data_IF_255480264246
#
_entry.id   IF_255480264246
#
_cell.length_a   1.000
_cell.length_b   1.000
_cell.length_c   1.000
_cell.angle_alpha   90.00
_cell.angle_beta   90.00
_cell.angle_gamma   90.00
#
_symmetry.space_group_name_H-M   'P 1'
#
loop_
_entity.id
_entity.type
_entity.pdbx_description
1 polymer ?
#
# COMPACT_ATOMS: atom_id res chain seq x y z
N UNK A 1 -3.11 10.87 33.91
CA UNK A 1 -4.52 11.19 32.54
C UNK A 1 -4.12 9.82 31.75
N UNK A 2 -5.75 9.71 31.12
CA UNK A 2 -5.75 8.84 30.29
C UNK A 2 -4.94 9.33 28.96
N UNK A 3 -4.13 7.95 28.38
CA UNK A 3 -3.59 8.29 26.92
C UNK A 3 -4.78 8.11 25.57
N UNK A 4 -6.22 8.08 26.30
CA UNK A 4 -6.95 7.86 24.81
C UNK A 4 -8.15 8.83 24.76
N UNK A 5 -8.87 9.21 24.16
CA UNK A 5 -9.53 10.40 24.34
C UNK A 5 -11.45 9.80 24.69
N UNK A 6 -12.25 10.35 24.88
CA UNK A 6 -13.29 10.00 25.73
C UNK A 6 -14.45 10.13 24.49
N UNK A 7 -15.12 9.11 24.20
CA UNK A 7 -16.03 9.11 22.86
C UNK A 7 -17.55 9.24 23.52
N UNK A 8 -18.43 10.15 23.16
CA UNK A 8 -19.58 10.37 23.65
C UNK A 8 -20.25 8.54 22.42
N UNK A 9 -21.06 8.59 23.74
CA UNK A 9 -21.95 7.55 23.71
C UNK A 9 -22.93 7.09 22.49
N UNK A 10 -23.50 8.04 22.61
CA UNK A 10 -24.58 8.11 21.80
C UNK A 10 -23.99 8.60 19.83
N UNK A 11 -23.39 9.74 20.24
CA UNK A 11 -23.16 10.12 18.37
C UNK A 11 -21.54 9.51 18.08
N UNK A 12 -21.02 8.68 19.17
CA UNK A 12 -19.53 8.34 18.68
C UNK A 12 -18.25 9.31 18.66
N UNK A 13 -19.11 10.51 18.46
CA UNK A 13 -17.69 11.49 18.28
C UNK A 13 -16.54 11.41 19.34
N UNK A 14 -15.26 12.01 19.22
CA UNK A 14 -14.50 12.51 20.38
C UNK A 14 -14.41 13.50 21.31
N UNK A 15 -14.13 13.71 22.20
CA UNK A 15 -14.25 14.93 22.99
C UNK A 15 -13.27 15.98 22.60
N UNK A 16 -12.83 15.79 21.81
CA UNK A 16 -11.66 16.87 20.45
C UNK A 16 -12.56 17.33 19.91
N UNK A 17 -13.66 16.61 19.13
CA UNK A 17 -14.90 17.21 17.98
C UNK A 17 -15.81 17.97 18.90
N UNK A 18 -16.73 17.37 19.70
CA UNK A 18 -17.40 17.84 20.30
C UNK A 18 -17.38 18.42 21.74
N UNK A 19 -16.88 18.98 22.30
CA UNK A 19 -15.83 19.69 23.58
C UNK A 19 -16.28 18.75 24.69
N UNK A 20 -16.05 19.63 25.68
CA UNK A 20 -15.84 18.96 27.24
C UNK A 20 -17.37 17.78 27.22
N UNK A 21 -17.05 16.86 27.51
CA UNK A 21 -18.29 15.78 27.49
C UNK A 21 -18.50 15.85 29.44
N UNK A 22 -19.92 15.30 29.23
CA UNK A 22 -20.59 15.09 30.47
C UNK A 22 -20.61 14.10 30.95
N UNK A 23 -19.64 13.47 31.92
CA UNK A 23 -19.93 11.78 32.92
C UNK A 23 -21.11 12.01 33.32
N UNK A 24 -21.90 10.66 32.90
CA UNK A 24 -23.22 9.71 33.20
C UNK A 24 -22.77 9.19 34.41
N UNK A 25 -21.53 8.28 33.97
CA UNK A 25 -20.64 7.14 34.89
C UNK A 25 -19.25 7.19 34.43
N UNK A 26 -18.70 6.17 35.23
CA UNK A 26 -16.91 6.37 35.38
C UNK A 26 -16.81 6.14 34.00
N UNK A 27 -17.36 5.17 33.33
CA UNK A 27 -16.71 5.52 31.38
C UNK A 27 -17.87 5.64 30.71
N UNK A 28 -18.57 6.55 31.21
CA UNK A 28 -20.44 6.53 30.10
C UNK A 28 -20.07 8.22 30.03
N UNK A 29 -19.87 8.62 28.66
CA UNK A 29 -19.49 10.18 28.68
C UNK A 29 -20.72 10.44 27.38
N UNK A 30 -21.35 11.30 27.28
CA UNK A 30 -21.90 11.97 26.56
C UNK A 30 -21.97 13.73 26.38
N UNK A 31 -22.01 13.75 24.80
CA UNK A 31 -21.56 15.52 24.70
C UNK A 31 -22.22 16.15 24.69
N UNK A 32 -21.90 17.33 25.22
CA UNK A 32 -23.31 18.32 25.05
C UNK A 32 -24.16 18.77 24.18
N UNK A 33 -24.12 18.50 23.31
CA UNK A 33 -25.00 18.33 22.12
C UNK A 33 -26.24 17.10 22.13
N UNK A 34 -25.24 16.05 22.61
CA UNK A 34 -26.42 14.49 22.28
C UNK A 34 -27.66 14.87 24.10
N UNK A 35 -26.25 15.53 24.62
CA UNK A 35 -27.47 15.47 26.04
C UNK A 35 -28.49 16.49 25.45
N UNK A 36 -28.33 17.43 25.11
CA UNK A 36 -29.60 18.89 24.69
C UNK A 36 -30.34 17.90 24.21
N UNK A 37 -30.39 16.96 22.81
CA UNK A 37 -31.36 16.37 21.96
C UNK A 37 -32.17 15.67 22.70
N UNK A 38 -31.28 15.10 23.59
CA UNK A 38 -32.10 14.09 24.67
C UNK A 38 -32.91 14.56 25.37
N UNK A 39 -32.73 15.91 25.96
CA UNK A 39 -33.08 16.57 27.34
C UNK A 39 -34.56 17.00 26.08
N UNK A 40 -34.49 17.54 24.93
CA UNK A 40 -35.36 18.17 23.81
C UNK A 40 -36.67 17.16 23.62
N UNK A 41 -35.93 15.98 23.13
CA UNK A 41 -36.72 14.81 23.18
C UNK A 41 -37.67 14.49 24.08
N UNK A 42 -37.06 14.17 25.35
CA UNK A 42 -38.21 14.34 26.65
C UNK A 42 -39.09 14.70 26.82
N UNK A 43 -38.88 16.44 26.60
CA UNK A 43 -39.79 17.51 26.87
C UNK A 43 -40.63 17.44 25.29
N UNK A 44 -40.64 16.79 24.65
CA UNK A 44 -41.58 16.93 23.40
C UNK A 44 -42.48 15.94 23.67
N UNK A 45 -42.13 14.71 24.16
CA UNK A 45 -42.89 12.98 24.62
C UNK A 45 -44.01 13.27 25.34
N UNK A 46 -45.42 13.23 25.02
CA UNK A 46 -45.92 13.15 25.73
C UNK A 46 -46.24 12.13 26.87
N UNK A 47 -45.56 11.87 27.97
CA UNK A 47 -45.28 11.56 28.94
C UNK A 47 -46.34 10.97 29.84
N UNK A 48 -46.90 9.77 29.40
CA UNK A 48 -48.22 9.00 30.14
C UNK A 48 -47.55 8.08 31.24
N UNK A 49 -47.65 8.80 32.81
CA UNK A 49 -46.66 8.44 33.63
C UNK A 49 -47.25 7.19 34.21
N UNK A 50 -48.51 6.96 33.91
CA UNK A 50 -49.19 5.92 34.53
C UNK A 50 -49.19 4.65 33.37
N UNK A 51 -48.85 4.72 32.22
CA UNK A 51 -48.31 3.82 31.21
C UNK A 51 -47.16 3.11 31.28
N UNK A 52 -46.28 4.08 32.36
CA UNK A 52 -44.97 3.10 32.40
C UNK A 52 -44.70 2.71 33.58
N UNK A 53 -45.86 2.53 34.92
CA UNK A 53 -45.99 2.19 35.90
C UNK A 53 -46.92 0.48 36.19
N UNK A 54 -47.76 0.34 34.75
CA UNK A 54 -48.53 -0.52 34.81
C UNK A 54 -47.81 -1.58 33.90
N UNK A 55 -46.45 -1.67 33.18
CA UNK A 55 -45.79 -2.78 32.11
C UNK A 55 -44.92 -3.28 32.71
N UNK A 56 -44.75 -4.17 34.00
CA UNK A 56 -43.85 -5.05 34.03
C UNK A 56 -43.25 -5.71 33.25
N UNK A 57 -43.34 -5.79 32.07
CA UNK A 57 -42.40 -6.47 31.27
C UNK A 57 -41.27 -5.82 30.35
N UNK A 58 -41.12 -4.67 30.70
CA UNK A 58 -39.69 -3.78 30.11
C UNK A 58 -38.43 -4.31 30.77
N UNK A 59 -37.73 -5.09 29.84
CA UNK A 59 -36.24 -6.14 30.98
C UNK A 59 -35.41 -4.16 31.22
N UNK A 60 -35.28 -4.00 31.84
CA UNK A 60 -34.49 -3.28 32.38
C UNK A 60 -32.93 -3.90 32.55
N UNK A 61 -32.35 -3.79 31.24
CA UNK A 61 -31.53 -4.55 31.31
C UNK A 61 -30.47 -3.69 32.37
N UNK A 62 -30.44 -4.89 32.92
CA UNK A 62 -28.91 -3.77 33.90
C UNK A 62 -27.59 -3.87 33.70
N UNK A 63 -27.68 -2.62 34.14
CA UNK A 63 -26.61 -1.93 33.95
C UNK A 63 -25.15 -2.21 33.93
N UNK A 64 -25.13 -3.02 34.79
CA UNK A 64 -23.90 -4.02 35.54
C UNK A 64 -23.25 -5.13 34.41
N UNK A 65 -23.92 -5.22 33.09
CA UNK A 65 -23.12 -5.76 32.30
C UNK A 65 -22.43 -4.98 31.16
N UNK A 66 -22.67 -3.63 31.19
CA UNK A 66 -22.12 -3.04 30.00
C UNK A 66 -21.02 -2.44 30.65
N UNK A 67 -19.39 -3.14 31.25
CA UNK A 67 -18.51 -2.71 31.71
C UNK A 67 -17.44 -3.48 30.17
N UNK A 68 -18.18 -3.26 29.14
CA UNK A 68 -17.51 -3.59 28.05
C UNK A 68 -16.52 -2.47 27.56
N UNK A 69 -14.95 -2.34 28.30
CA UNK A 69 -14.08 -1.42 27.69
C UNK A 69 -14.06 -1.17 26.08
N UNK A 70 -14.34 -0.44 25.46
CA UNK A 70 -14.17 -0.15 24.23
C UNK A 70 -13.32 -1.90 23.62
N UNK A 71 -13.43 -2.19 22.65
CA UNK A 71 -12.14 -2.63 22.00
C UNK A 71 -11.08 -1.81 21.56
N UNK A 72 -9.53 -2.61 22.36
CA UNK A 72 -8.40 -1.73 21.69
C UNK A 72 -8.20 -1.42 20.40
N UNK A 73 -8.85 -2.32 19.58
CA UNK A 73 -8.85 -1.34 17.80
C UNK A 73 -10.14 -0.04 17.71
N UNK A 74 -10.83 -0.05 18.76
CA UNK A 74 -11.93 0.96 18.31
C UNK A 74 -11.21 2.48 19.36
N UNK A 75 -10.09 2.33 20.48
CA UNK A 75 -9.68 3.74 21.04
C UNK A 75 -8.79 4.33 20.26
N UNK A 76 -8.83 5.31 20.35
CA UNK A 76 -8.49 6.59 19.89
C UNK A 76 -7.43 7.37 20.60
N UNK A 77 -6.32 7.84 20.22
CA UNK A 77 -5.18 7.92 21.44
C UNK A 77 -5.63 9.99 21.28
N UNK A 78 -5.03 10.49 22.14
CA UNK A 78 -5.47 11.92 22.52
C UNK A 78 -4.46 12.51 21.28
N UNK A 79 -5.02 13.51 20.68
CA UNK A 79 -4.16 14.78 19.63
C UNK A 79 -3.51 15.28 20.57
N UNK A 80 -2.62 15.59 20.19
CA UNK A 80 -1.47 17.03 20.57
C UNK A 80 -2.44 18.58 20.18
N UNK A 81 -1.97 19.54 21.17
CA UNK A 81 -2.82 20.88 20.80
C UNK A 81 -1.93 21.11 19.67
N UNK A 82 -2.53 21.75 18.65
CA UNK A 82 -2.27 22.39 16.85
C UNK A 82 -0.53 22.72 17.65
N UNK A 83 -0.33 23.28 18.48
CA UNK A 83 1.14 24.16 18.58
C UNK A 83 2.41 23.49 19.16
N UNK A 84 1.71 21.87 19.33
CA UNK A 84 2.70 21.11 19.46
C UNK A 84 2.87 19.80 18.86
N UNK A 85 2.19 20.11 17.42
CA UNK A 85 2.25 18.77 17.02
C UNK A 85 3.58 18.78 16.16
N UNK A 86 4.53 17.56 16.41
CA UNK A 86 6.16 17.65 15.80
C UNK A 86 5.35 16.73 14.01
N UNK A 87 6.34 17.16 13.41
CA UNK A 87 6.43 16.05 12.30
C UNK A 87 6.87 15.29 12.43
N UNK A 88 6.56 13.76 12.23
CA UNK A 88 7.17 12.57 12.48
C UNK A 88 8.47 12.39 12.09
N UNK A 89 9.04 13.05 10.77
CA UNK A 89 10.11 13.31 10.45
C UNK A 89 10.61 14.71 10.41
N UNK A 90 11.14 15.17 11.85
CA UNK A 90 11.80 16.53 11.27
C UNK A 90 12.62 16.86 10.52
N UNK A 91 12.62 18.09 10.11
CA UNK A 91 13.39 18.42 8.60
C UNK A 91 14.81 17.71 8.76
N UNK A 92 15.75 18.22 9.55
CA UNK A 92 16.89 17.55 9.86
C UNK A 92 17.50 15.92 9.75
N UNK A 93 16.00 15.33 10.16
CA UNK A 93 16.44 13.96 9.79
C UNK A 93 15.35 13.33 8.51
N UNK A 94 14.98 13.91 7.63
CA UNK A 94 14.64 13.46 6.45
C UNK A 94 15.92 13.18 5.81
N UNK A 95 16.05 12.03 4.90
CA UNK A 95 17.04 11.55 4.55
C UNK A 95 17.42 11.98 2.84
N UNK A 96 18.55 12.10 2.69
CA UNK A 96 18.48 12.96 1.13
C UNK A 96 18.09 11.76 0.31
N UNK A 97 17.59 12.33 -1.07
CA UNK A 97 17.33 11.63 -2.03
C UNK A 97 18.17 10.10 -2.27
N UNK A 98 19.34 10.34 -2.70
CA UNK A 98 20.73 9.43 -2.77
C UNK A 98 20.71 8.65 -1.67
N UNK A 99 20.30 8.56 -0.61
CA UNK A 99 20.35 7.68 0.60
C UNK A 99 19.10 6.98 0.77
N UNK A 100 18.07 7.61 0.01
CA UNK A 100 16.35 7.02 0.24
C UNK A 100 16.85 5.80 -0.82
N UNK A 101 17.60 6.17 -2.15
CA UNK A 101 17.97 5.23 -3.33
C UNK A 101 18.59 3.95 -3.11
N UNK A 102 19.59 4.95 -2.52
CA UNK A 102 20.90 3.49 -1.75
C UNK A 102 20.34 2.35 -0.79
N UNK A 103 19.18 3.11 0.21
CA UNK A 103 18.57 1.67 0.70
C UNK A 103 17.67 0.97 0.21
N UNK A 104 16.99 1.47 -1.12
CA UNK A 104 15.94 1.00 -1.72
C UNK A 104 16.75 0.08 -2.72
N UNK A 105 17.88 0.28 -3.14
CA UNK A 105 18.92 -0.24 -4.22
C UNK A 105 18.84 -2.02 -3.26
N UNK A 106 18.85 -1.56 -1.95
CA UNK A 106 19.61 -3.21 -0.95
C UNK A 106 18.40 -3.79 -0.95
N UNK A 107 17.16 -3.48 -1.52
CA UNK A 107 15.60 -4.39 -1.58
C UNK A 107 15.39 -4.72 -3.14
N UNK A 108 15.37 -3.49 -3.96
CA UNK A 108 14.84 -3.03 -5.08
C UNK A 108 15.72 -3.41 -6.04
N UNK A 109 15.97 -4.74 -7.40
CA UNK A 109 17.05 -4.93 -8.62
C UNK A 109 16.32 -3.69 -9.41
N UNK A 110 17.23 -3.49 -9.98
CA UNK A 110 16.87 -2.30 -11.24
C UNK A 110 15.97 -1.24 -10.93
N UNK A 111 14.70 -0.69 -11.93
CA UNK A 111 13.75 0.23 -11.70
C UNK A 111 14.39 1.81 -11.15
N UNK A 112 15.80 1.75 -11.73
CA UNK A 112 16.92 3.19 -11.56
C UNK A 112 16.07 4.78 -11.68
N UNK A 113 15.44 4.58 -12.41
CA UNK A 113 14.48 6.08 -12.79
C UNK A 113 13.33 6.36 -11.98
N UNK A 114 12.83 5.01 -11.68
CA UNK A 114 11.26 5.28 -10.49
C UNK A 114 12.33 4.90 -9.13
N UNK A 115 12.80 4.56 -8.81
CA UNK A 115 13.50 4.95 -7.28
C UNK A 115 14.05 6.47 -7.24
N UNK A 116 14.73 6.74 -8.45
CA UNK A 116 15.06 7.86 -8.25
C UNK A 116 13.98 8.79 -8.11
N UNK A 117 13.10 8.98 -8.84
CA UNK A 117 12.10 9.89 -9.07
C UNK A 117 11.12 9.66 -7.77
N UNK A 118 10.70 8.37 -7.20
CA UNK A 118 10.12 8.38 -6.02
C UNK A 118 10.97 8.70 -4.77
N UNK A 119 12.12 8.61 -4.98
CA UNK A 119 13.29 9.52 -3.91
C UNK A 119 13.28 10.84 -3.54
N UNK A 120 13.06 11.57 -4.87
CA UNK A 120 12.87 12.91 -5.09
C UNK A 120 11.84 13.60 -4.49
N UNK A 121 10.84 13.14 -5.24
CA UNK A 121 9.03 13.34 -4.83
C UNK A 121 9.14 13.02 -3.54
N UNK A 122 9.45 11.95 -2.41
CA UNK A 122 9.13 11.80 -0.82
C UNK A 122 9.82 12.73 -0.24
N UNK A 123 11.30 12.95 -0.41
CA UNK A 123 11.91 14.09 0.22
C UNK A 123 11.14 15.14 -0.47
N UNK A 124 11.06 15.55 -0.77
CA UNK A 124 10.09 17.08 -1.28
C UNK A 124 8.55 17.12 -0.22
N UNK A 125 8.04 15.88 -0.46
CA UNK A 125 7.06 15.40 0.39
C UNK A 125 6.73 15.84 1.92
N UNK A 126 8.09 15.26 2.75
CA UNK A 126 8.34 15.05 3.81
C UNK A 126 9.14 16.82 4.35
N UNK A 127 9.64 17.52 3.11
CA UNK A 127 10.21 18.87 3.56
C UNK A 127 8.77 19.75 3.90
N UNK A 128 8.01 19.54 2.68
CA UNK A 128 7.04 20.46 2.56
C UNK A 128 6.12 20.01 3.80
N UNK A 129 5.99 18.84 4.69
CA UNK A 129 5.41 18.24 6.20
C UNK A 129 6.06 19.33 7.02
N UNK A 130 7.63 19.01 7.26
CA UNK A 130 8.25 19.93 7.72
C UNK A 130 8.38 21.43 7.66
N UNK A 131 7.93 22.20 7.16
CA UNK A 131 8.23 23.74 6.19
C UNK A 131 7.52 24.09 7.67
N UNK A 132 8.03 25.76 7.62
CA UNK A 132 7.07 26.23 8.40
C UNK A 132 6.00 26.62 8.05
N UNK A 133 4.98 26.79 8.69
CA UNK A 133 3.47 27.68 8.46
C UNK A 133 3.63 28.99 8.08
N UNK A 134 4.60 29.54 8.70
CA UNK A 134 4.59 31.31 8.75
C UNK A 134 5.58 31.64 7.33
N UNK A 135 6.02 30.60 6.76
CA UNK A 135 6.31 30.77 5.07
C UNK A 135 5.29 31.31 4.22
N UNK A 136 5.68 32.32 3.53
CA UNK A 136 5.14 33.05 2.58
C UNK A 136 4.82 32.34 1.21
N UNK A 137 5.46 31.14 0.81
CA UNK A 137 5.47 30.36 -0.42
C UNK A 137 4.85 29.05 0.13
N UNK A 138 3.53 28.71 -0.40
CA UNK A 138 2.70 27.47 -0.17
C UNK A 138 2.59 26.70 -0.94
N UNK A 139 4.18 25.41 -0.49
CA UNK A 139 4.59 24.54 -1.18
C UNK A 139 3.17 23.52 -1.89
N UNK A 140 2.71 23.04 -3.17
CA UNK A 140 1.86 22.35 -3.46
C UNK A 140 2.17 20.87 -3.24
N UNK A 141 1.26 20.05 -3.05
CA UNK A 141 1.03 18.88 -2.72
C UNK A 141 1.05 17.85 -3.81
N UNK A 142 2.60 16.99 -3.85
CA UNK A 142 2.63 16.08 -4.96
C UNK A 142 2.32 14.75 -4.54
N UNK A 143 1.27 14.64 -5.12
CA UNK A 143 0.80 12.99 -5.60
C UNK A 143 1.50 12.47 -6.04
N UNK A 144 2.18 11.00 -6.78
CA UNK A 144 2.36 10.16 -7.46
C UNK A 144 1.73 9.04 -8.45
N UNK A 145 1.78 9.57 -9.17
CA UNK A 145 1.54 7.99 -10.58
C UNK A 145 2.44 7.02 -11.31
N UNK A 146 2.52 5.90 -10.50
CA UNK A 146 2.95 4.69 -10.99
C UNK A 146 2.55 3.95 -12.12
N UNK A 147 3.39 3.94 -12.94
CA UNK A 147 2.85 2.88 -14.19
C UNK A 147 4.00 2.10 -14.44
N UNK A 148 3.44 0.87 -14.69
CA UNK A 148 4.05 -0.65 -14.86
C UNK A 148 3.42 -2.07 -15.19
N UNK A 149 4.09 -2.92 -16.06
CA UNK A 149 3.35 -4.26 -16.02
C UNK A 149 3.13 -4.44 -14.66
N UNK A 150 2.28 -5.90 -14.15
CA UNK A 150 2.16 -6.60 -13.39
C UNK A 150 3.01 -7.36 -12.69
N UNK A 151 3.61 -7.33 -11.91
CA UNK A 151 4.85 -8.30 -11.16
C UNK A 151 5.94 -7.24 -11.26
N UNK A 152 5.74 -5.93 -12.02
CA UNK A 152 7.23 -5.26 -11.92
C UNK A 152 7.87 -4.56 -10.40
N UNK A 153 6.92 -4.96 -9.38
CA UNK A 153 7.34 -4.64 -8.33
C UNK A 153 7.07 -3.12 -7.43
N UNK A 154 5.34 -2.56 -8.37
CA UNK A 154 4.99 -1.48 -7.53
C UNK A 154 4.88 -1.29 -6.78
N UNK A 155 3.80 -2.62 -5.96
CA UNK A 155 3.55 -2.33 -4.33
C UNK A 155 4.63 -2.74 -2.95
N UNK A 156 5.60 -3.38 -3.66
CA UNK A 156 6.81 -3.99 -2.95
C UNK A 156 7.91 -2.49 -2.83
N UNK A 157 7.93 -1.67 -3.92
CA UNK A 157 8.60 -0.90 -3.93
C UNK A 157 8.19 0.38 -3.05
N UNK A 158 6.72 0.46 -2.95
CA UNK A 158 6.24 1.33 -1.67
C UNK A 158 6.22 0.79 -0.05
N UNK A 159 5.97 -0.25 -0.03
CA UNK A 159 6.29 -1.17 1.23
C UNK A 159 7.92 -0.58 1.41
N UNK A 160 8.30 -0.78 0.97
CA UNK A 160 9.73 -1.32 1.58
C UNK A 160 10.11 0.57 1.56
N UNK A 161 9.91 1.33 0.80
CA UNK A 161 9.98 2.66 0.78
C UNK A 161 9.25 3.44 2.58
N UNK A 162 8.16 2.94 2.61
CA UNK A 162 7.75 3.23 3.82
C UNK A 162 8.17 2.79 5.33
N UNK A 163 8.80 1.45 5.05
CA UNK A 163 9.72 0.73 5.94
C UNK A 163 11.29 1.62 6.26
N UNK A 164 11.60 2.11 5.09
CA UNK A 164 12.73 2.56 5.41
C UNK A 164 12.35 4.16 6.08
N UNK A 165 11.27 4.91 5.73
CA UNK A 165 11.26 6.19 6.19
C UNK A 165 10.26 5.77 7.88
N UNK A 166 9.81 4.77 8.07
CA UNK A 166 9.57 4.34 9.50
C UNK A 166 7.84 5.03 9.57
N UNK A 167 7.87 4.94 8.43
CA UNK A 167 5.82 5.82 8.06
C UNK A 167 4.77 4.86 8.14
N UNK A 168 3.41 5.38 8.66
CA UNK A 168 2.38 4.22 8.19
C UNK A 168 2.19 4.04 7.17
N UNK A 169 1.63 3.09 6.42
CA UNK A 169 1.55 2.53 5.01
C UNK A 169 -0.13 2.12 5.37
N UNK A 170 -1.02 2.41 4.21
CA UNK A 170 -2.43 1.61 4.08
C UNK A 170 -2.38 1.18 3.09
N UNK A 171 -2.27 0.39 2.23
CA UNK A 171 -2.33 -0.02 0.91
C UNK A 171 -4.02 -0.78 0.77
N UNK A 172 -4.61 0.02 -0.88
CA UNK A 172 -6.10 -1.05 -1.25
C UNK A 172 -6.29 -0.94 -2.52
N UNK A 173 -6.53 -1.82 -3.00
CA UNK A 173 -7.34 -1.76 -4.19
C UNK A 173 -7.96 -1.09 -4.88
N UNK A 174 -7.67 -0.29 -6.10
CA UNK A 174 -9.16 0.60 -6.52
C UNK A 174 -10.14 -0.16 -6.97
N UNK A 175 -10.37 -1.37 -7.31
CA UNK A 175 -11.60 -2.20 -7.95
C UNK A 175 -12.51 -2.10 -6.74
N UNK A 176 -11.86 -2.41 -5.23
CA UNK A 176 -12.82 -1.73 -4.17
C UNK A 176 -13.46 -0.77 -3.34
N UNK A 177 -12.63 -0.12 -4.32
CA UNK A 177 -13.44 1.41 -4.04
C UNK A 177 -14.92 1.47 -4.70
N UNK A 178 -16.08 2.17 -4.18
CA UNK A 178 -17.48 2.71 -4.55
C UNK A 178 -17.78 3.55 -4.42
N UNK A 179 -18.22 4.61 -5.40
CA UNK A 179 -18.98 5.81 -4.53
C UNK A 179 -20.15 5.53 -3.57
N UNK A 180 -19.99 6.62 -2.33
CA UNK A 180 -20.96 6.66 -1.15
C UNK A 180 -22.61 5.92 -1.35
N UNK A 181 -22.91 4.94 -0.54
CA UNK A 181 -23.80 4.35 -0.64
C UNK A 181 -24.23 3.30 -1.79
N UNK A 182 -23.38 2.95 -2.74
CA UNK A 182 -22.87 1.34 -3.33
C UNK A 182 -22.05 -0.14 -2.30
N UNK A 183 -22.44 -0.89 -3.18
CA UNK A 183 -21.54 -1.99 -2.41
C UNK A 183 -20.56 -1.93 -2.50
N UNK A 184 -19.46 -1.90 -1.69
CA UNK A 184 -17.86 -1.96 -1.62
C UNK A 184 -17.34 -1.10 -0.28
N UNK A 185 -16.05 -0.95 -0.32
CA UNK A 185 -15.58 0.13 0.44
C UNK A 185 -15.82 1.66 -0.08
N UNK A 186 -16.03 2.33 1.33
CA UNK A 186 -16.29 3.95 0.61
C UNK A 186 -14.78 4.86 0.55
N UNK A 187 -15.15 5.14 -0.48
CA UNK A 187 -13.50 5.97 -0.69
C UNK A 187 -12.74 6.76 0.88
N UNK A 188 -13.79 6.79 1.60
CA UNK A 188 -12.72 7.03 2.79
C UNK A 188 -12.06 5.73 3.90
N UNK A 189 -12.73 5.34 3.21
CA UNK A 189 -12.06 3.72 3.92
C UNK A 189 -10.57 3.69 3.91
N UNK A 190 -9.92 4.02 3.16
CA UNK A 190 -8.94 4.02 2.76
C UNK A 190 -7.62 5.05 3.68
N UNK A 191 -8.65 5.84 4.18
CA UNK A 191 -8.22 6.40 5.64
C UNK A 191 -8.04 5.95 6.96
N UNK A 192 -9.25 4.93 6.97
CA UNK A 192 -9.57 4.35 8.24
C UNK A 192 -8.35 3.24 8.20
N UNK A 193 -8.22 2.90 6.99
CA UNK A 193 -6.96 1.91 7.06
C UNK A 193 -5.39 2.19 7.35
N UNK A 194 -5.52 3.34 6.64
CA UNK A 194 -3.85 3.94 7.34
C UNK A 194 -4.41 4.62 8.73
N UNK A 195 -5.16 4.66 9.29
CA UNK A 195 -5.31 5.16 10.66
C UNK A 195 -5.08 3.99 11.43
N UNK A 196 -5.86 2.82 11.54
CA UNK A 196 -5.19 1.71 11.90
C UNK A 196 -4.03 1.33 11.81
N UNK A 197 -3.16 1.38 10.53
CA UNK A 197 -1.74 1.28 10.59
C UNK A 197 -1.29 1.88 11.47
N UNK A 198 -1.56 3.55 11.69
CA UNK A 198 -0.64 3.86 12.59
C UNK A 198 -0.95 4.01 13.96
N UNK A 199 -1.88 3.13 14.04
CA UNK A 199 -1.89 2.36 15.49
C UNK A 199 -3.35 3.30 16.33
N UNK A 200 -4.21 3.66 15.44
CA UNK A 200 -5.36 5.57 15.81
C UNK A 200 -4.76 6.59 16.34
N UNK A 201 -3.49 6.27 15.97
CA UNK A 201 -2.78 7.66 16.35
C UNK A 201 -3.06 8.92 14.78
N UNK A 202 -4.30 9.78 15.01
CA UNK A 202 -4.22 10.72 14.15
C UNK A 202 -3.47 11.68 13.88
N UNK A 203 -2.02 12.23 14.42
CA UNK A 203 -1.41 12.97 13.77
C UNK A 203 -0.16 12.48 13.11
N UNK A 204 0.05 10.52 13.68
CA UNK A 204 0.53 9.93 12.77
C UNK A 204 0.33 9.67 11.57
N UNK A 205 -1.45 9.14 11.27
CA UNK A 205 -2.06 9.07 10.52
C UNK A 205 -1.87 9.84 9.37
N UNK A 206 -1.87 11.66 9.58
CA UNK A 206 -2.34 12.57 8.71
C UNK A 206 -0.44 12.81 7.75
N UNK A 207 0.38 11.91 8.33
CA UNK A 207 1.39 12.25 7.80
C UNK A 207 2.45 10.65 7.24
N UNK A 208 1.10 9.95 7.10
CA UNK A 208 1.16 8.16 6.25
C UNK A 208 1.47 8.35 4.93
N UNK A 209 1.41 7.53 4.10
CA UNK A 209 1.67 7.05 2.80
C UNK A 209 0.15 6.36 2.63
N UNK A 210 -0.73 6.74 1.40
CA UNK A 210 -1.74 5.50 1.27
C UNK A 210 -1.07 5.46 -0.24
N UNK A 211 -0.72 3.66 -0.80
CA UNK A 211 -0.71 3.49 -2.25
C UNK A 211 -2.27 2.86 -2.44
N UNK A 212 -2.45 3.08 -3.27
CA UNK A 212 -4.29 2.73 -4.59
C UNK A 212 -3.31 2.11 -5.76
N UNK A 213 -3.64 0.24 -5.42
CA UNK A 213 -3.22 -0.37 -6.65
C UNK A 213 -4.24 -0.24 -7.82
N UNK A 214 -3.80 -1.01 -9.03
CA UNK A 214 -5.00 -0.98 -9.51
C UNK A 214 -5.83 -0.30 -10.25
N UNK A 215 -5.26 1.14 -9.57
CA UNK A 215 -5.75 2.53 -10.31
C UNK A 215 -6.06 2.83 -11.89
N UNK A 216 -5.99 1.84 -13.06
CA UNK A 216 -5.79 1.65 -14.19
C UNK A 216 -7.47 1.04 -14.33
N UNK A 217 -8.13 0.32 -13.42
CA UNK A 217 -9.42 -0.28 -13.67
C UNK A 217 -10.13 0.89 -13.33
N UNK A 218 -10.10 1.63 -12.53
CA UNK A 218 -11.34 2.76 -12.63
C UNK A 218 -11.29 3.72 -13.72
N UNK A 219 -10.25 3.31 -14.78
CA UNK A 219 -10.51 4.30 -15.87
C UNK A 219 -11.86 4.67 -16.68
N UNK A 220 -12.07 5.59 -17.11
CA UNK A 220 -13.73 5.57 -17.81
C UNK A 220 -13.63 4.97 -19.23
N UNK A 221 -14.89 3.49 -19.12
CA UNK A 221 -14.89 2.52 -20.13
C UNK A 221 -15.44 3.48 -21.66
N UNK A 222 -14.83 3.50 -22.85
CA UNK A 222 -15.34 3.99 -24.03
C UNK A 222 -16.78 3.91 -24.30
N UNK A 223 -17.55 2.52 -23.70
CA UNK A 223 -18.67 2.46 -24.34
C UNK A 223 -19.93 2.05 -23.48
N UNK A 224 -19.31 2.81 -22.42
CA UNK A 224 -21.03 2.87 -21.31
C UNK A 224 -22.00 4.10 -21.39
N UNK A 225 -22.77 3.88 -22.15
CA UNK A 225 -24.16 4.93 -22.01
C UNK A 225 -24.71 4.87 -20.49
N UNK A 226 -24.44 4.18 -19.32
CA UNK A 226 -24.72 4.72 -18.36
C UNK A 226 -23.84 5.01 -17.35
N UNK A 227 -24.66 5.83 -16.06
CA UNK A 227 -23.56 6.21 -15.51
C UNK A 227 -22.41 4.86 -14.81
N UNK A 228 -21.36 5.33 -14.79
CA UNK A 228 -20.30 4.80 -14.39
C UNK A 228 -19.83 4.47 -12.76
N UNK A 229 -20.66 3.92 -12.10
CA UNK A 229 -20.53 4.11 -10.25
C UNK A 229 -18.91 3.53 -9.61
N UNK A 230 -18.82 2.60 -10.67
CA UNK A 230 -16.92 2.39 -9.98
C UNK A 230 -15.57 2.61 -10.97
N UNK A 231 -15.85 3.86 -11.87
CA UNK A 231 -14.88 4.49 -12.57
C UNK A 231 -14.99 5.49 -12.47
N UNK A 232 -15.25 6.75 -13.21
CA UNK A 232 -15.11 8.18 -13.21
C UNK A 232 -15.84 8.42 -12.01
N UNK A 233 -16.79 7.68 -11.31
CA UNK A 233 -17.16 8.48 -10.00
C UNK A 233 -16.04 7.85 -9.00
N UNK A 234 -16.08 7.08 -9.01
CA UNK A 234 -14.61 7.18 -8.16
C UNK A 234 -13.66 8.13 -8.70
N UNK A 235 -13.28 7.95 -9.67
CA UNK A 235 -11.80 8.97 -9.46
C UNK A 235 -12.20 10.69 -9.31
N UNK A 236 -13.73 10.67 -9.49
CA UNK A 236 -13.86 12.47 -8.49
C UNK A 236 -13.88 12.16 -7.36
N UNK A 237 -14.75 11.37 -6.46
CA UNK A 237 -14.87 10.96 -5.33
C UNK A 237 -13.47 11.41 -4.32
N UNK A 238 -12.08 10.48 -5.27
CA UNK A 238 -10.54 10.73 -4.67
C UNK A 238 -10.33 12.24 -4.91
N UNK A 239 -10.64 12.80 -5.58
CA UNK A 239 -10.19 14.16 -5.53
C UNK A 239 -10.00 14.83 -4.50
N UNK A 240 -11.13 14.86 -3.73
CA UNK A 240 -11.13 15.47 -2.27
C UNK A 240 -9.99 14.97 -1.41
N UNK A 241 -9.40 13.67 -1.09
CA UNK A 241 -8.29 13.20 -0.72
C UNK A 241 -7.16 13.69 -1.00
N UNK A 242 -6.86 13.35 -2.68
CA UNK A 242 -6.01 13.77 -3.07
C UNK A 242 -5.23 15.47 -2.81
N UNK A 243 -6.39 15.75 -3.14
CA UNK A 243 -6.41 17.42 -2.84
C UNK A 243 -5.64 18.20 -1.10
N UNK A 244 -6.81 16.91 0.09
CA UNK A 244 -6.52 17.56 1.32
C UNK A 244 -7.40 18.25 1.64
N UNK A 245 -8.61 17.44 2.35
CA UNK A 245 -9.43 17.76 3.24
C UNK A 245 -9.41 17.31 4.47
N UNK A 246 -10.30 17.42 5.24
CA UNK A 246 -10.95 17.03 6.45
C UNK A 246 -12.00 16.05 6.37
N UNK A 247 -11.62 14.84 6.56
CA UNK A 247 -12.35 13.34 6.70
C UNK A 247 -12.70 12.87 7.60
N UNK A 248 -14.14 12.54 8.20
CA UNK A 248 -14.26 11.57 9.20
C UNK A 248 -14.31 10.20 8.60
N UNK A 249 -13.78 9.67 9.11
CA UNK A 249 -13.50 8.29 9.47
C UNK A 249 -13.94 7.46 10.44
N UNK A 250 -14.29 6.32 10.14
CA UNK A 250 -14.82 5.20 11.59
C UNK A 250 -13.44 5.09 11.69
N UNK A 251 -12.66 4.60 13.53
CA UNK A 251 -11.95 4.15 13.75
C UNK A 251 -12.40 2.05 13.85
N UNK A 252 -11.41 1.76 13.43
CA UNK A 252 -11.40 -0.43 13.46
C UNK A 252 -12.78 -0.98 12.88
N UNK A 253 -12.93 0.36 11.64
CA UNK A 253 -14.38 -0.22 10.47
C UNK A 253 -13.83 0.28 9.63
N UNK A 254 -14.51 -0.24 8.16
CA UNK A 254 -14.59 0.27 6.76
C UNK A 254 -15.62 1.03 6.38
N UNK A 255 -16.52 0.76 7.49
CA UNK A 255 -17.93 1.40 6.76
C UNK A 255 -18.34 2.44 7.59
N UNK A 256 -18.97 3.54 7.97
CA UNK A 256 -19.35 4.82 8.43
C UNK A 256 -20.77 4.28 9.51
N UNK A 257 -21.49 3.16 8.66
CA UNK A 257 -22.90 2.81 9.32
C UNK A 257 -22.43 2.16 10.33
N UNK A 258 -21.02 1.80 10.88
CA UNK A 258 -20.48 1.17 11.51
C UNK A 258 -20.84 1.99 13.07
N UNK A 259 -22.04 1.06 13.87
CA UNK A 259 -21.72 1.72 15.28
C UNK A 259 -20.43 1.85 16.39
N UNK A 260 -19.46 3.19 15.89
CA UNK A 260 -17.97 3.02 15.80
C UNK A 260 -17.64 4.15 16.16
N UNK A 261 -16.62 4.82 17.00
CA UNK A 261 -16.01 5.46 16.56
C UNK A 261 -16.32 6.49 15.32
N UNK A 262 -16.11 8.27 15.14
CA UNK A 262 -15.78 8.74 14.19
C UNK A 262 -14.27 9.60 14.79
N UNK A 263 -13.56 9.95 13.99
CA UNK A 263 -12.68 11.11 14.43
C UNK A 263 -12.26 11.30 12.63
N UNK A 264 -11.96 12.77 12.57
CA UNK A 264 -11.77 13.64 11.78
C UNK A 264 -10.21 13.79 11.68
N UNK A 265 -9.45 12.96 10.51
CA UNK A 265 -8.42 13.37 9.74
C UNK A 265 -8.11 13.77 8.43
N UNK A 266 -7.00 15.13 9.10
CA UNK A 266 -7.06 15.97 7.72
C UNK A 266 -5.51 15.25 6.74
N UNK A 267 -6.35 15.12 5.03
CA UNK A 267 -5.59 14.49 4.36
C UNK A 267 -4.36 15.38 3.68
N UNK A 268 -4.41 16.48 4.50
CA UNK A 268 -3.13 17.62 3.51
C UNK A 268 -2.11 17.14 3.31
N UNK A 269 -1.50 16.31 4.55
CA UNK A 269 -0.15 16.19 4.66
C UNK A 269 0.11 14.31 4.40
N UNK A 270 -1.55 13.81 4.18
CA UNK A 270 -0.95 12.49 3.45
C UNK A 270 -0.23 12.08 1.98
N UNK A 271 0.63 11.16 1.93
CA UNK A 271 1.18 10.62 0.64
C UNK A 271 0.31 10.26 -0.03
N UNK A 272 -0.47 10.40 -1.23
CA UNK A 272 -1.20 9.36 -1.73
C UNK A 272 -0.02 8.83 -3.54
N UNK A 273 0.08 7.59 -3.22
CA UNK A 273 0.98 7.35 -4.48
C UNK A 273 0.00 6.25 -4.90
N UNK A 274 -0.64 6.35 -6.43
CA UNK A 274 -1.41 5.63 -7.22
C UNK A 274 -0.42 4.77 -8.03
N UNK A 275 -1.16 3.25 -8.37
CA UNK A 275 0.08 2.62 -8.93
C UNK A 275 -0.59 1.57 -10.23
N UNK A 276 -0.65 1.32 -11.55
CA UNK A 276 -1.49 0.70 -12.24
C UNK A 276 -0.67 0.25 -13.42
N UNK A 277 -1.25 -1.04 -13.97
CA UNK A 277 -0.46 -1.37 -15.17
C UNK A 277 -0.95 -0.85 -16.35
N UNK A 278 -2.04 -0.57 -16.50
CA UNK A 278 -2.54 0.53 -17.71
C UNK A 278 -2.38 -0.90 -18.85
N UNK A 279 -2.67 -1.44 -19.26
CA UNK A 279 -2.83 -2.36 -20.34
C UNK A 279 -3.32 -1.49 -21.44
N UNK A 280 -2.80 -1.46 -22.76
CA UNK A 280 -3.16 -0.83 -23.97
C UNK A 280 -2.94 0.31 -23.99
N UNK A 281 -1.94 0.54 -22.81
CA UNK A 281 -1.40 2.13 -22.94
C UNK A 281 0.21 1.96 -23.51
N UNK A 282 0.60 1.13 -23.89
CA UNK A 282 1.87 1.18 -25.15
C UNK A 282 1.16 1.05 -27.05
N UNK A 283 -0.01 0.58 -26.65
CA UNK A 283 -0.62 1.01 -28.00
C UNK A 283 -1.04 2.47 -27.97
N UNK A 284 -1.41 2.94 -27.22
CA UNK A 284 -1.98 4.18 -27.50
C UNK A 284 -0.84 5.20 -28.10
N UNK A 285 0.14 5.18 -26.95
CA UNK A 285 1.29 5.59 -27.22
C UNK A 285 2.19 5.71 -28.53
N UNK A 286 1.96 4.08 -28.98
CA UNK A 286 2.71 3.95 -30.58
C UNK A 286 1.87 4.45 -31.44
N UNK A 287 0.50 5.04 -31.11
CA UNK A 287 -0.45 5.57 -32.36
C UNK A 287 -0.21 6.75 -32.01
N UNK A 288 -0.02 7.52 -30.76
CA UNK A 288 0.61 8.77 -30.88
C UNK A 288 1.45 9.47 -31.67
N UNK A 289 2.86 8.31 -31.44
CA UNK A 289 3.77 8.52 -31.91
C UNK A 289 3.89 8.81 -33.25
N UNK A 290 3.17 7.05 -34.13
CA UNK A 290 3.21 7.05 -35.23
C UNK A 290 2.15 8.20 -36.00
N UNK A 291 1.03 8.72 -35.37
CA UNK A 291 0.66 9.71 -36.34
C UNK A 291 1.32 11.20 -36.38
N UNK A 292 2.13 11.00 -35.25
CA UNK A 292 3.30 12.58 -35.56
C UNK A 292 4.18 12.52 -36.48
N UNK A 293 4.56 11.27 -36.68
CA UNK A 293 5.91 10.61 -37.47
C UNK A 293 5.12 10.60 -39.16
N UNK A 294 3.72 10.85 -39.47
CA UNK A 294 3.32 10.27 -40.68
C UNK A 294 3.08 11.88 -41.48
N UNK A 295 3.59 13.23 -40.81
CA UNK A 295 4.15 14.22 -41.46
C UNK A 295 5.28 14.09 -41.99
N UNK A 296 6.24 13.82 -41.51
CA UNK A 296 7.54 12.96 -42.32
C UNK A 296 7.75 11.96 -42.85
N UNK A 297 8.35 11.18 -43.89
CA UNK A 297 8.78 10.04 -44.36
C UNK A 297 8.91 8.65 -43.38
N UNK A 298 7.25 8.13 -43.56
CA UNK A 298 7.04 7.45 -41.82
C UNK A 298 7.08 6.28 -42.10
N UNK A 299 8.07 5.30 -42.79
CA UNK A 299 7.86 3.58 -43.04
C UNK A 299 8.72 3.08 -41.98
N UNK A 300 10.18 3.76 -42.33
CA UNK A 300 10.96 3.16 -41.22
C UNK A 300 10.60 3.37 -39.71
N UNK A 301 10.08 4.33 -39.46
CA UNK A 301 9.68 4.77 -37.92
C UNK A 301 8.71 3.60 -37.11
N UNK A 302 7.33 2.97 -38.09
CA UNK A 302 6.59 2.56 -37.32
C UNK A 302 7.27 1.27 -36.72
N UNK A 303 8.64 0.41 -37.67
CA UNK A 303 8.62 -0.52 -37.40
C UNK A 303 10.22 -0.33 -36.06
N UNK A 304 10.74 0.98 -35.58
CA UNK A 304 11.51 1.23 -34.99
C UNK A 304 10.72 1.38 -33.26
N UNK A 305 9.50 1.82 -33.46
CA UNK A 305 8.92 1.86 -32.31
C UNK A 305 8.15 0.80 -31.57
N UNK A 306 7.77 -0.16 -32.71
CA UNK A 306 7.17 -1.79 -32.54
C UNK A 306 8.45 -2.59 -31.86
N UNK A 307 9.39 -2.60 -31.90
CA UNK A 307 10.82 -2.90 -31.38
C UNK A 307 11.35 -1.98 -30.15
N UNK A 308 10.73 -1.18 -29.96
CA UNK A 308 11.57 -0.31 -28.45
C UNK A 308 10.99 -0.89 -27.06
N UNK A 309 11.40 -1.63 -26.29
CA UNK A 309 10.98 -2.01 -25.34
C UNK A 309 10.77 -1.40 -24.55
N UNK A 310 11.20 -0.12 -24.13
CA UNK A 310 10.86 0.70 -23.28
C UNK A 310 9.78 1.66 -23.42
N UNK A 311 9.01 1.39 -23.97
CA UNK A 311 7.93 2.41 -24.85
C UNK A 311 7.04 3.36 -23.87
N UNK A 312 6.74 2.65 -22.97
CA UNK A 312 6.18 2.97 -21.48
C UNK A 312 6.85 4.41 -21.02
N UNK A 313 8.04 4.89 -21.14
CA UNK A 313 8.70 5.46 -20.38
C UNK A 313 8.73 7.04 -21.57
N UNK A 314 7.74 7.00 -22.46
CA UNK A 314 7.35 8.10 -23.20
C UNK A 314 5.81 8.41 -23.13
N UNK A 315 5.16 8.05 -22.03
CA UNK A 315 3.57 8.46 -21.54
C UNK A 315 3.62 9.77 -21.34
N UNK A 316 2.60 10.37 -21.49
CA UNK A 316 2.28 11.61 -21.56
C UNK A 316 0.84 11.36 -20.63
N UNK A 317 0.18 12.59 -20.76
CA UNK A 317 -1.05 12.93 -19.67
C UNK A 317 -1.87 12.64 -20.65
N UNK A 318 -1.70 12.78 -21.88
CA UNK A 318 -2.82 12.64 -22.98
C UNK A 318 -2.72 11.75 -23.28
N UNK A 319 -1.74 10.41 -23.29
CA UNK A 319 -2.57 9.25 -23.05
C UNK A 319 -2.93 8.76 -22.26
N UNK A 320 -2.59 8.93 -20.98
CA UNK A 320 -3.91 8.90 -19.90
C UNK A 320 -5.09 9.11 -19.93
N UNK A 321 -5.53 10.31 -20.45
CA UNK A 321 -6.75 10.49 -20.94
C UNK A 321 -6.97 9.60 -21.91
N UNK A 322 -6.43 9.57 -22.79
CA UNK A 322 -7.00 9.11 -23.79
C UNK A 322 -7.24 7.17 -23.39
N UNK A 323 -6.15 6.88 -22.09
CA UNK A 323 -7.36 5.33 -21.65
C UNK A 323 -8.11 5.32 -20.74
N UNK A 324 -8.88 6.94 -20.44
CA UNK A 324 -9.97 7.62 -19.50
C UNK A 324 -9.82 7.45 -18.13
N UNK A 325 -8.41 7.88 -18.12
CA UNK A 325 -8.52 8.65 -16.77
C UNK A 325 -8.96 10.25 -17.05
N UNK A 326 -9.51 10.51 -15.68
CA UNK A 326 -10.10 12.30 -16.10
C UNK A 326 -8.79 13.01 -15.56
N UNK A 327 -8.97 14.38 -16.46
CA UNK A 327 -7.93 15.34 -16.31
C UNK A 327 -7.69 16.40 -14.76
N UNK A 328 -8.76 15.80 -14.32
CA UNK A 328 -8.42 16.83 -12.88
C UNK A 328 -7.95 15.76 -11.89
N UNK A 329 -7.75 14.25 -11.82
CA UNK A 329 -7.54 13.44 -11.61
C UNK A 329 -5.86 13.03 -11.98
N UNK A 330 -5.54 13.45 -13.25
CA UNK A 330 -4.13 13.61 -13.57
C UNK A 330 -3.53 14.65 -13.33
N UNK A 331 -4.44 16.00 -12.95
CA UNK A 331 -3.73 17.02 -12.07
C UNK A 331 -3.44 16.85 -10.66
N UNK A 332 -4.21 16.01 -10.18
CA UNK A 332 -3.54 15.59 -8.45
C UNK A 332 -2.52 14.71 -8.70
N UNK A 333 -2.16 14.25 -9.47
CA UNK A 333 -0.86 13.00 -10.01
C UNK A 333 0.48 13.74 -10.33
N UNK A 334 0.82 14.95 -10.00
CA UNK A 334 1.63 15.65 -11.03
C UNK A 334 3.23 14.76 -11.65
N UNK A 335 3.40 14.35 -10.35
CA UNK A 335 4.93 12.98 -10.97
C UNK A 335 4.35 11.52 -11.36
N UNK A 336 4.59 11.80 -12.33
CA UNK A 336 4.44 10.41 -13.29
C UNK A 336 5.54 9.39 -13.40
N UNK A 337 5.97 8.52 -13.46
CA UNK A 337 7.02 7.41 -13.57
C UNK A 337 6.21 6.13 -13.68
N UNK A 338 7.51 5.23 -14.63
CA UNK A 338 7.29 4.27 -15.17
C UNK A 338 8.18 3.07 -14.38
N UNK A 339 8.05 2.09 -13.68
CA UNK A 339 8.35 0.51 -14.23
C UNK A 339 8.84 -0.22 -15.00
N UNK A 340 10.16 -0.43 -15.07
CA UNK A 340 10.26 -1.69 -16.54
C UNK A 340 9.53 -3.20 -16.57
N UNK A 341 9.44 -3.63 -17.33
CA UNK A 341 8.79 -5.27 -17.55
C UNK A 341 10.51 -5.63 -16.33
N UNK A 342 10.24 -6.65 -16.26
CA UNK A 342 11.33 -7.74 -15.51
C UNK A 342 12.03 -8.59 -17.03
N UNK A 343 13.17 -8.81 -17.13
CA UNK A 343 13.69 -9.75 -17.96
C UNK A 343 14.61 -10.59 -17.22
N UNK A 344 15.13 -11.56 -17.44
CA UNK A 344 15.55 -12.60 -17.09
C UNK A 344 16.50 -12.62 -16.28
N UNK A 345 17.54 -11.40 -16.42
CA UNK A 345 18.99 -11.21 -15.66
C UNK A 345 17.99 -10.92 -14.41
N UNK A 346 17.50 -9.65 -14.44
CA UNK A 346 16.78 -9.21 -13.47
C UNK A 346 16.02 -9.94 -12.55
N UNK A 347 15.17 -11.25 -13.18
CA UNK A 347 14.76 -12.38 -12.01
C UNK A 347 15.70 -12.90 -11.16
N UNK A 348 16.99 -13.43 -12.51
CA UNK A 348 18.14 -13.92 -11.49
C UNK A 348 18.43 -13.18 -10.10
N UNK A 349 18.54 -11.88 -11.01
CA UNK A 349 19.01 -10.70 -9.60
C UNK A 349 18.68 -10.84 -8.50
N UNK A 350 16.96 -10.29 -8.42
CA UNK A 350 15.85 -10.95 -8.02
C UNK A 350 16.10 -11.82 -6.50
N UNK A 351 16.04 -13.10 -7.25
CA UNK A 351 16.50 -14.42 -6.68
C UNK A 351 17.46 -14.19 -5.60
N UNK A 352 18.67 -13.70 -6.34
CA UNK A 352 20.14 -13.58 -4.74
C UNK A 352 20.55 -12.38 -4.15
N UNK A 353 20.09 -11.01 -5.00
CA UNK A 353 21.09 -9.93 -4.67
C UNK A 353 20.16 -8.98 -3.51
N UNK A 354 19.06 -9.65 -3.13
CA UNK A 354 17.93 -8.33 -2.18
C UNK A 354 18.49 -8.82 -1.20
N UNK A 355 18.66 -7.90 0.35
CA UNK A 355 18.69 -8.14 1.40
C UNK A 355 18.31 -9.35 2.28
N UNK A 356 16.63 -9.24 1.28
CA UNK A 356 16.00 -10.31 1.92
C UNK A 356 15.14 -10.81 0.78
N UNK A 357 16.56 -11.29 -0.27
CA UNK A 357 15.60 -12.37 -1.12
C UNK A 357 15.43 -13.47 -0.93
N UNK A 358 14.40 -14.31 -1.70
CA UNK A 358 13.88 -14.91 -1.37
C UNK A 358 14.56 -16.45 -1.01
N UNK A 359 15.93 -16.78 -1.92
CA UNK A 359 16.58 -17.43 -1.49
C UNK A 359 17.50 -17.51 -0.19
N UNK A 360 17.69 -16.15 -0.06
CA UNK A 360 18.11 -16.20 1.39
C UNK A 360 17.13 -16.59 2.87
N UNK A 361 15.88 -16.31 2.41
CA UNK A 361 15.12 -17.08 3.66
C UNK A 361 15.07 -18.29 3.58
N UNK A 362 15.19 -18.97 2.35
CA UNK A 362 15.25 -20.51 2.50
C UNK A 362 16.49 -21.04 3.12
N UNK A 363 17.52 -20.50 2.72
CA UNK A 363 19.15 -20.80 3.18
C UNK A 363 18.94 -20.33 4.57
N UNK A 364 18.40 -19.66 5.39
CA UNK A 364 18.51 -18.85 6.77
C UNK A 364 17.49 -20.08 7.60
N UNK A 365 16.63 -20.77 6.83
CA UNK A 365 15.48 -21.67 7.38
C UNK A 365 16.43 -23.08 7.47
N UNK A 366 17.44 -23.43 6.23
CA UNK A 366 17.88 -24.33 6.33
C UNK A 366 19.49 -25.16 7.10
N UNK A 367 19.42 -23.50 7.31
CA UNK A 367 20.61 -23.21 8.45
C UNK A 367 20.09 -23.58 9.63
N UNK A 368 18.54 -22.92 10.06
CA UNK A 368 18.57 -23.51 11.27
C UNK A 368 18.70 -25.51 11.73
N UNK A 369 18.33 -26.26 10.99
CA UNK A 369 18.71 -27.61 10.58
C UNK A 369 20.08 -28.20 10.48
N UNK A 370 21.20 -27.12 10.35
CA UNK A 370 22.63 -26.80 10.29
C UNK A 370 22.45 -27.80 9.07
N UNK A 371 21.70 -27.43 7.56
CA UNK A 371 22.20 -27.69 6.67
C UNK A 371 21.96 -26.49 5.81
N UNK A 372 23.25 -26.77 4.70
CA UNK A 372 23.47 -25.09 4.12
C UNK A 372 22.94 -25.71 2.50
N UNK A 373 22.14 -24.68 1.96
CA UNK A 373 21.60 -24.46 0.82
C UNK A 373 22.33 -23.92 -0.02
N UNK A 374 22.53 -24.57 -1.33
CA UNK A 374 23.12 -23.58 -2.43
C UNK A 374 22.39 -23.76 -3.79
N UNK A 375 22.46 -23.06 -4.59
CA UNK A 375 21.78 -23.00 -5.99
C UNK A 375 22.50 -23.27 -7.43
N UNK A 376 22.98 -24.12 -8.44
CA UNK A 376 23.65 -23.54 -9.59
C UNK A 376 23.00 -22.61 -9.96
N UNK A 377 24.45 -21.40 -10.93
CA UNK A 377 23.79 -20.53 -12.02
C UNK A 377 22.33 -21.05 -12.64
N UNK A 378 22.76 -22.36 -13.55
CA UNK A 378 21.85 -22.77 -14.51
C UNK A 378 20.24 -23.29 -13.79
N UNK A 379 20.31 -23.47 -12.35
CA UNK A 379 19.33 -23.50 -11.82
C UNK A 379 18.15 -22.25 -11.51
N UNK A 380 19.42 -21.07 -11.22
CA UNK A 380 18.46 -19.96 -11.37
C UNK A 380 18.40 -19.37 -12.40
N UNK A 381 18.50 -19.36 -13.58
CA UNK A 381 18.44 -19.25 -14.99
C UNK A 381 17.10 -19.85 -15.37
N UNK A 382 16.70 -21.21 -15.20
CA UNK A 382 16.09 -22.35 -15.52
C UNK A 382 14.66 -21.60 -14.27
N UNK A 383 14.81 -21.08 -13.01
CA UNK A 383 13.51 -20.70 -12.28
C UNK A 383 13.57 -19.13 -13.26
N UNK A 384 13.47 -18.16 -13.52
CA UNK A 384 13.51 -16.88 -14.29
C UNK A 384 13.04 -17.36 -15.29
N UNK A 385 13.95 -18.42 -16.25
CA UNK A 385 12.83 -19.05 -17.32
C UNK A 385 10.87 -19.50 -17.30
N UNK A 386 11.21 -20.54 -16.27
CA UNK A 386 9.90 -20.63 -16.19
C UNK A 386 8.97 -19.76 -15.84
N UNK A 387 9.77 -18.52 -14.81
CA UNK A 387 8.51 -17.66 -14.58
C UNK A 387 8.25 -16.76 -15.43
N UNK A 388 9.19 -16.14 -16.39
CA UNK A 388 9.21 -15.24 -17.49
C UNK A 388 7.56 -15.96 -18.26
N UNK A 389 7.48 -17.00 -18.23
CA UNK A 389 6.54 -18.11 -19.26
C UNK A 389 5.30 -18.05 -18.41
N UNK A 390 5.07 -17.52 -17.16
CA UNK A 390 4.09 -17.55 -16.53
C UNK A 390 3.01 -15.89 -16.21
N UNK A 391 3.65 -15.08 -17.05
CA UNK A 391 3.40 -13.66 -17.07
C UNK A 391 2.68 -12.99 -16.20
N UNK A 392 3.32 -13.54 -14.70
CA UNK A 392 2.75 -12.88 -13.47
C UNK A 392 3.93 -11.70 -12.94
N UNK A 393 5.45 -11.46 -13.84
CA UNK A 393 6.36 -11.21 -13.07
C UNK A 393 7.19 -11.96 -12.00
N UNK A 394 7.95 -11.12 -11.31
CA UNK A 394 8.29 -11.40 -9.97
C UNK A 394 7.49 -12.51 -8.70
N UNK A 395 6.29 -12.42 -8.94
CA UNK A 395 5.27 -13.24 -8.03
C UNK A 395 5.13 -14.53 -8.17
N UNK A 396 5.45 -14.91 -10.04
CA UNK A 396 5.81 -16.41 -10.25
C UNK A 396 7.38 -17.31 -9.92
N UNK A 397 8.35 -16.36 -9.60
CA UNK A 397 9.11 -16.58 -8.62
C UNK A 397 8.97 -17.47 -7.44
N UNK A 398 8.46 -16.88 -6.22
CA UNK A 398 7.66 -17.24 -5.55
C UNK A 398 7.35 -18.77 -5.27
N UNK A 399 6.45 -18.97 -6.16
CA UNK A 399 5.51 -19.85 -6.20
C UNK A 399 6.24 -20.80 -7.21
N UNK A 400 7.48 -20.87 -8.20
CA UNK A 400 8.14 -21.97 -8.51
C UNK A 400 9.07 -22.61 -7.32
N UNK A 401 9.67 -21.33 -6.46
CA UNK A 401 10.65 -22.10 -5.30
C UNK A 401 10.14 -22.47 -4.72
N UNK A 402 8.58 -22.51 -4.20
CA UNK A 402 7.69 -23.02 -3.35
C UNK A 402 7.23 -24.26 -3.59
N UNK A 403 7.04 -24.58 -4.84
CA UNK A 403 6.95 -26.10 -5.52
C UNK A 403 8.02 -27.14 -5.59
N UNK A 404 9.03 -26.62 -5.87
CA UNK A 404 9.94 -27.49 -5.57
C UNK A 404 10.54 -27.79 -3.89
N UNK A 405 10.49 -26.59 -2.97
CA UNK A 405 11.00 -26.34 -1.75
C UNK A 405 10.13 -27.23 -0.97
N UNK A 406 9.33 -27.64 -1.39
CA UNK A 406 8.01 -28.38 -0.70
C UNK A 406 9.17 -29.37 -0.05
N UNK A 407 9.18 -30.49 -1.17
CA UNK A 407 9.87 -31.92 -0.91
C UNK A 407 11.56 -31.71 -0.29
N UNK A 408 12.12 -30.82 -0.28
CA UNK A 408 13.55 -30.65 0.14
C UNK A 408 13.24 -30.27 1.56
N UNK A 409 11.85 -28.99 2.11
CA UNK A 409 11.93 -28.53 3.59
C UNK A 409 11.41 -29.66 4.05
N UNK A 410 10.21 -30.82 3.47
CA UNK A 410 10.13 -32.31 4.28
C UNK A 410 10.98 -33.18 4.78
N UNK A 411 11.78 -33.54 3.44
CA UNK A 411 12.38 -34.52 3.77
C UNK A 411 14.16 -34.13 4.80
N UNK A 412 14.63 -33.20 4.34
CA UNK A 412 15.76 -32.73 5.46
C UNK A 412 16.06 -32.76 6.40
N UNK A 413 15.12 -32.80 7.23
CA UNK A 413 14.64 -32.83 8.69
C UNK A 413 14.93 -34.41 9.30
N UNK A 414 14.30 -34.89 8.47
CA UNK A 414 14.29 -36.66 8.98
C UNK A 414 15.52 -37.02 8.59
N UNK A 415 16.56 -36.34 8.48
CA UNK A 415 18.11 -36.89 8.02
C UNK A 415 19.27 -36.17 8.76
N UNK A 416 19.28 -35.94 9.70
CA UNK A 416 20.64 -35.31 10.30
C UNK A 416 21.92 -35.54 10.21
N UNK A 417 22.14 -36.41 9.26
CA UNK A 417 23.51 -36.88 8.28
C UNK A 417 23.66 -35.71 7.25
N UNK A 418 22.52 -35.02 6.76
CA UNK A 418 22.48 -34.00 5.55
C UNK A 418 23.15 -32.81 5.88
N UNK A 419 24.85 -32.42 5.45
CA UNK A 419 24.98 -30.81 5.26
C UNK A 419 24.98 -29.93 4.38
N UNK A 420 24.82 -30.90 3.47
CA UNK A 420 24.80 -29.84 2.22
C UNK A 420 23.44 -30.17 1.24
N UNK A 421 22.14 -29.19 0.68
CA UNK A 421 21.80 -29.60 -0.88
C UNK A 421 21.70 -28.51 -1.69
N UNK A 422 22.55 -29.05 -3.17
CA UNK A 422 22.83 -28.10 -4.25
C UNK A 422 21.12 -28.40 -5.05
N UNK A 423 20.38 -27.38 -5.30
CA UNK A 423 19.97 -27.24 -6.29
C UNK A 423 20.12 -27.00 -8.03
N UNK A 424 20.03 -28.21 -9.01
CA UNK A 424 20.54 -28.28 -9.76
C UNK A 424 19.41 -27.83 -11.19
N UNK A 425 19.77 -27.27 -12.72
CA UNK A 425 18.86 -26.97 -13.42
C UNK A 425 18.01 -28.54 -13.26
N UNK A 426 18.67 -30.16 -13.70
CA UNK A 426 17.98 -31.18 -13.92
C UNK A 426 16.73 -31.54 -13.00
N UNK A 427 16.97 -30.73 -11.76
CA UNK A 427 15.75 -30.85 -10.87
C UNK A 427 15.40 -29.52 -10.75
N UNK A 428 14.85 -28.67 -11.00
CA UNK A 428 13.98 -27.32 -11.79
C UNK A 428 13.27 -28.04 -12.78
N UNK A 429 14.02 -28.68 -13.79
CA UNK A 429 13.56 -29.27 -14.83
C UNK A 429 12.62 -30.76 -14.83
N UNK A 430 12.64 -31.24 -13.36
CA UNK A 430 12.20 -32.69 -12.88
C UNK A 430 12.77 -33.51 -13.98
N UNK A 431 14.12 -33.78 -14.09
CA UNK A 431 15.06 -34.66 -15.12
C UNK A 431 16.02 -35.16 -13.96
N UNK A 432 15.84 -34.75 -12.96
CA UNK A 432 17.11 -35.31 -12.04
C UNK A 432 16.43 -35.05 -10.43
N UNK A 433 17.48 -35.75 -9.26
CA UNK A 433 17.29 -34.94 -7.74
C UNK A 433 17.92 -33.86 -7.46
N UNK A 434 18.19 -33.04 -6.22
CA UNK A 434 19.20 -32.03 -5.65
C UNK A 434 20.60 -32.76 -5.66
N UNK A 435 21.08 -32.20 -5.61
CA UNK A 435 22.52 -33.18 -5.02
C UNK A 435 22.50 -32.88 -3.23
N UNK A 436 23.06 -33.99 -2.68
CA UNK A 436 22.86 -34.16 -1.19
C UNK A 436 24.50 -34.43 -0.79
N UNK A 437 24.74 -33.60 0.21
CA UNK A 437 26.25 -34.12 0.17
C UNK A 437 26.27 -34.12 2.54
N UNK A 438 26.60 -35.78 2.70
CA UNK A 438 26.74 -36.29 3.83
C UNK A 438 27.68 -34.61 4.93
N UNK A 439 27.25 -34.86 6.06
CA UNK A 439 28.30 -34.36 6.94
C UNK A 439 29.26 -34.80 6.73
N UNK A 440 30.54 -34.22 7.13
CA UNK A 440 31.54 -35.11 6.86
C UNK A 440 32.66 -35.32 5.85
N UNK A 441 31.92 -35.43 4.48
CA UNK A 441 32.44 -35.39 3.35
C UNK A 441 32.92 -33.52 2.74
N UNK A 442 34.11 -33.96 3.10
CA UNK A 442 35.05 -32.67 2.34
C UNK A 442 34.75 -32.64 0.83
N UNK A 443 34.50 -31.27 0.47
CA UNK A 443 34.35 -31.46 -1.15
C UNK A 443 36.01 -31.01 -1.54
N UNK A 444 36.43 -31.99 -2.62
CA UNK A 444 37.83 -31.46 -3.62
C UNK A 444 37.89 -30.19 -4.12
N UNK A 445 38.56 -29.32 -3.34
CA UNK A 445 38.56 -27.83 -3.81
C UNK A 445 39.18 -27.97 -5.12
N UNK A 446 38.13 -28.31 -6.52
CA UNK A 446 38.61 -27.89 -7.64
C UNK A 446 39.19 -26.67 -7.70
N UNK A 447 40.95 -26.77 -7.95
CA UNK A 447 41.90 -25.68 -8.03
C UNK A 447 41.56 -25.12 -8.65
N UNK A 448 41.49 -23.93 -8.81
CA UNK A 448 41.17 -22.89 -10.26
C UNK A 448 42.60 -22.80 -10.71
N UNK A 449 42.93 -23.52 -11.86
CA UNK A 449 44.35 -23.32 -12.04
C UNK A 449 44.29 -21.81 -12.82
N UNK A 450 45.18 -20.62 -12.03
CA UNK A 450 45.63 -20.24 -12.58
C UNK A 450 46.64 -20.16 -13.48
N UNK A 451 46.37 -19.81 -14.51
CA UNK A 451 47.10 -19.68 -15.81
C UNK A 451 47.88 -18.04 -16.00
N UNK A 452 48.87 -18.03 -16.27
CA UNK A 452 49.95 -16.86 -16.05
C UNK A 452 49.89 -15.53 -16.81
#
# INVERSE_FOLDING_TARGET
>A
MSEYEKICFVCKRPESVTGKMIALQPNLFVCPDCMQKSMDAMNNMPFDYNQFMNNPGMPVMGWDEMENEMPKTQRVKKRAPEEERVPIIALKDIPAPHKIKEKLDEYVVGQEYAKKAMSVAVYNHYKRVAADPADQIEIEKSNMLMIGPTGSGKTYLVKTLAKILDVPLAITDATSLTEAGYIGDDIESVVSKLLAAAGNDVDKAEQGIIFIDEIDKIAKKKNSSQRDVSGESVQQGMLKLLEGSEVEVPVGATSKNAMVPLVTVNTKNILFICGGAFPDLERIIKERLSKNASMGFGADLKDKFDKEKDILEKVTTEDLRTFGMIPEFLGRLPIIFTLKGLDEDMMVQILREPKNAILKQYQKLLALDEVSLDFDEAALHAIAKKAMKKDTGARALRAIIEEFMLDIMYEIPKDDSIGQVTITEAYIEGTGGPVIQLRGQSVPRIKQNAQP
#
